data_IF_267724666444
#
_entry.id   IF_267724666444
#
_cell.length_a   1.000
_cell.length_b   1.000
_cell.length_c   1.000
_cell.angle_alpha   90.00
_cell.angle_beta   90.00
_cell.angle_gamma   90.00
#
_symmetry.space_group_name_H-M   'P 1'
#
loop_
_entity.id
_entity.type
_entity.pdbx_description
1 polymer ?
#
# COMPACT_ATOMS: atom_id res chain seq x y z
N UNK A 1 -6.34 7.17 29.22
CA UNK A 1 -5.92 6.13 28.14
C UNK A 1 -7.24 6.45 27.11
N UNK A 2 -6.39 6.25 25.72
CA UNK A 2 -7.03 6.46 24.57
C UNK A 2 -7.82 4.84 24.61
N UNK A 3 -9.31 4.78 24.06
CA UNK A 3 -9.70 3.75 24.04
C UNK A 3 -8.53 3.08 22.52
N UNK A 4 -8.32 1.40 23.43
CA UNK A 4 -7.02 0.73 22.02
C UNK A 4 -8.00 0.16 21.21
N UNK A 5 -9.12 -0.05 20.93
CA UNK A 5 -10.35 -0.58 20.06
C UNK A 5 -9.83 0.90 19.03
N UNK A 6 -10.08 1.80 19.14
CA UNK A 6 -10.05 2.79 18.38
C UNK A 6 -8.30 3.06 17.90
N UNK A 7 -7.39 2.83 18.16
CA UNK A 7 -6.02 2.87 17.87
C UNK A 7 -5.06 1.35 17.23
N UNK A 8 -5.42 0.62 17.55
CA UNK A 8 -5.25 -0.99 17.16
C UNK A 8 -5.95 -1.49 15.98
N UNK A 9 -5.90 -1.26 14.55
CA UNK A 9 -6.48 -1.14 13.60
C UNK A 9 -6.38 -2.84 13.10
N UNK A 10 -6.78 -3.17 12.16
CA UNK A 10 -6.36 -4.67 11.46
C UNK A 10 -5.39 -4.77 10.93
N UNK A 11 -4.37 -3.39 10.54
CA UNK A 11 -3.08 -4.05 9.97
C UNK A 11 -2.05 -3.18 10.64
N UNK A 12 -2.52 -2.27 11.36
CA UNK A 12 -1.37 -1.17 12.01
C UNK A 12 -1.85 -0.52 13.14
N UNK A 13 -1.21 0.25 14.23
CA UNK A 13 -1.71 1.26 15.25
C UNK A 13 -1.97 2.41 14.53
N UNK A 14 -2.68 3.09 14.60
CA UNK A 14 -3.23 4.71 14.42
C UNK A 14 -3.75 5.20 14.70
N UNK A 15 -3.96 6.54 15.34
CA UNK A 15 -4.30 7.94 15.55
C UNK A 15 -4.16 8.76 16.02
N UNK A 16 -4.76 10.11 16.53
CA UNK A 16 -4.73 11.11 16.51
C UNK A 16 -3.86 12.09 17.16
N UNK A 17 -2.56 12.27 17.10
CA UNK A 17 -1.73 12.44 18.11
C UNK A 17 -1.74 13.84 18.51
N UNK A 18 -2.03 14.23 20.05
CA UNK A 18 -1.78 13.36 20.65
C UNK A 18 -2.65 12.41 21.94
N UNK A 19 -4.02 13.00 21.39
CA UNK A 19 -5.38 12.26 21.87
C UNK A 19 -5.43 10.67 21.85
N UNK A 20 -4.93 10.33 20.89
CA UNK A 20 -5.54 8.80 20.83
C UNK A 20 -3.88 7.84 20.70
N UNK A 21 -3.08 8.45 20.28
CA UNK A 21 -1.64 8.29 20.08
C UNK A 21 -0.58 9.06 20.80
N UNK A 22 -0.01 8.57 22.37
CA UNK A 22 0.54 9.16 23.13
C UNK A 22 1.70 8.63 23.51
N UNK A 23 2.85 9.41 23.84
CA UNK A 23 4.26 8.77 24.24
C UNK A 23 4.09 7.54 25.07
N UNK A 24 3.05 7.69 26.29
CA UNK A 24 2.82 6.42 27.13
C UNK A 24 2.40 4.93 26.03
N UNK A 25 1.54 5.09 25.45
CA UNK A 25 0.87 4.40 24.35
C UNK A 25 2.06 4.23 23.22
N UNK A 26 2.96 4.35 23.18
CA UNK A 26 4.09 4.26 22.30
C UNK A 26 5.36 3.91 22.93
N UNK A 27 5.37 3.79 24.18
CA UNK A 27 6.43 3.41 25.05
C UNK A 27 5.79 1.99 25.39
N UNK A 28 4.77 1.99 25.72
CA UNK A 28 4.07 0.46 26.14
C UNK A 28 3.88 -0.50 24.63
N UNK A 29 3.80 0.63 23.68
CA UNK A 29 3.51 -0.77 22.38
C UNK A 29 5.31 -1.24 22.30
N UNK A 30 6.16 -0.56 22.49
CA UNK A 30 7.68 -0.65 22.02
C UNK A 30 7.85 -1.85 22.96
N UNK A 31 7.72 -2.08 24.67
CA UNK A 31 7.85 -2.71 25.25
C UNK A 31 6.98 -4.49 24.84
N UNK A 32 5.51 -4.29 24.85
CA UNK A 32 4.93 -5.02 24.54
C UNK A 32 5.58 -5.74 23.17
N UNK A 33 6.46 -5.06 22.08
CA UNK A 33 6.46 -5.72 20.78
C UNK A 33 7.58 -6.11 20.87
N UNK A 34 8.72 -5.73 21.65
CA UNK A 34 10.25 -6.73 22.58
C UNK A 34 9.89 -8.06 22.64
N UNK A 35 9.15 -7.89 23.62
CA UNK A 35 8.61 -9.48 24.05
C UNK A 35 8.03 -9.90 23.17
N UNK A 36 7.20 -9.92 22.07
CA UNK A 36 6.23 -10.29 21.51
C UNK A 36 7.25 -11.10 20.38
N UNK A 37 8.34 -10.05 19.94
CA UNK A 37 9.28 -10.59 18.66
C UNK A 37 10.06 -11.40 19.08
N UNK A 38 10.55 -11.65 20.44
CA UNK A 38 11.76 -12.42 20.95
C UNK A 38 13.30 -11.86 20.41
N UNK A 39 13.92 -11.43 19.59
CA UNK A 39 14.77 -10.97 19.05
C UNK A 39 15.46 -10.15 19.53
N UNK A 40 16.58 -9.94 19.53
CA UNK A 40 18.10 -9.40 20.34
C UNK A 40 17.89 -8.06 19.69
N UNK A 41 17.36 -7.29 19.00
CA UNK A 41 17.34 -6.11 18.46
C UNK A 41 16.03 -5.83 17.67
N UNK A 42 15.39 -4.43 17.83
CA UNK A 42 14.24 -4.64 16.94
C UNK A 42 15.08 -2.97 15.69
N UNK A 43 14.80 -2.66 14.60
CA UNK A 43 14.61 -1.80 13.90
C UNK A 43 14.03 -1.02 14.03
N UNK A 44 13.51 0.73 14.07
CA UNK A 44 12.96 1.68 14.13
C UNK A 44 13.21 3.11 13.19
N UNK A 45 12.24 3.28 12.03
CA UNK A 45 11.98 4.24 11.50
C UNK A 45 11.23 4.76 11.40
N UNK A 46 11.17 6.10 10.55
CA UNK A 46 9.81 6.83 10.95
C UNK A 46 9.92 7.50 9.46
N UNK A 47 8.16 8.54 9.25
CA UNK A 47 8.25 9.42 8.03
C UNK A 47 8.56 10.68 8.67
N UNK A 48 8.60 12.08 7.57
CA UNK A 48 8.71 13.18 7.77
C UNK A 48 7.39 13.95 8.72
N UNK A 49 6.54 12.78 9.59
CA UNK A 49 5.62 13.52 10.22
C UNK A 49 5.99 14.20 11.75
N UNK A 50 5.33 15.41 11.78
CA UNK A 50 6.12 16.09 13.03
C UNK A 50 5.86 15.34 14.16
N UNK A 51 5.02 14.65 14.51
CA UNK A 51 5.05 14.03 16.00
C UNK A 51 5.56 12.65 15.93
N UNK A 52 6.49 12.51 14.55
CA UNK A 52 7.33 11.04 14.97
C UNK A 52 8.67 10.93 15.79
N UNK A 53 9.31 12.26 16.03
CA UNK A 53 10.27 12.00 16.66
C UNK A 53 10.42 11.43 18.14
N UNK A 54 8.82 12.61 18.95
CA UNK A 54 8.62 11.86 19.77
C UNK A 54 8.26 10.80 20.74
N UNK A 55 7.54 10.08 19.27
CA UNK A 55 7.00 9.06 19.63
C UNK A 55 8.15 7.96 19.17
N UNK A 56 8.75 7.89 18.39
CA UNK A 56 10.32 6.90 18.39
C UNK A 56 11.05 6.95 19.50
N UNK A 57 11.30 7.83 19.74
CA UNK A 57 12.32 7.82 21.40
C UNK A 57 11.37 7.18 22.88
N UNK A 58 9.82 7.39 22.48
CA UNK A 58 8.93 6.42 23.52
C UNK A 58 8.99 5.16 23.58
N UNK A 59 8.91 4.85 22.42
CA UNK A 59 9.00 3.53 21.99
C UNK A 59 10.52 2.62 22.28
N UNK A 60 11.42 3.34 21.24
CA UNK A 60 13.02 2.88 21.98
C UNK A 60 13.03 2.80 23.23
N UNK A 61 12.49 3.97 24.12
CA UNK A 61 12.96 3.37 25.74
C UNK A 61 12.14 2.12 26.13
N UNK A 62 10.79 2.20 25.29
CA UNK A 62 10.13 1.00 25.44
C UNK A 62 10.73 -0.44 25.54
N UNK A 63 10.99 -0.34 23.91
CA UNK A 63 11.65 -1.67 23.38
C UNK A 63 12.94 -2.30 24.30
N UNK A 64 14.01 -0.46 24.79
CA UNK A 64 15.26 -0.81 25.58
C UNK A 64 15.03 -1.26 27.01
N UNK A 65 13.91 -0.78 27.65
CA UNK A 65 13.73 -1.11 28.92
C UNK A 65 14.00 -2.46 29.28
N UNK A 66 13.45 -3.40 28.22
CA UNK A 66 12.93 -5.26 27.86
C UNK A 66 14.97 -5.91 27.02
N UNK A 67 15.51 -5.23 27.69
CA UNK A 67 16.93 -5.20 27.49
C UNK A 67 17.66 -5.61 25.56
N UNK A 68 16.22 -5.55 25.52
CA UNK A 68 16.15 -5.45 23.48
C UNK A 68 16.94 -4.20 22.81
N UNK A 69 17.76 -4.63 21.86
CA UNK A 69 19.16 -3.24 21.24
C UNK A 69 18.02 -2.84 19.95
N UNK A 70 18.20 -1.33 20.16
CA UNK A 70 17.18 -0.52 18.81
C UNK A 70 18.31 -0.44 17.63
N UNK A 71 18.34 -0.57 16.84
CA UNK A 71 18.62 0.10 15.45
C UNK A 71 18.37 1.42 14.51
N UNK A 72 18.10 2.32 15.06
CA UNK A 72 17.51 3.95 14.51
C UNK A 72 18.04 4.00 12.80
N UNK A 73 16.91 3.71 11.98
CA UNK A 73 17.03 4.05 11.00
C UNK A 73 17.14 5.57 10.19
N UNK A 74 15.93 6.24 11.42
CA UNK A 74 16.18 7.84 10.83
C UNK A 74 14.82 8.11 10.07
N UNK A 75 14.97 8.58 9.19
CA UNK A 75 13.74 8.79 8.21
C UNK A 75 14.36 8.11 7.33
N UNK A 76 13.04 6.67 6.55
CA UNK A 76 12.84 5.85 5.53
C UNK A 76 11.23 6.01 4.79
N UNK A 77 11.20 5.35 4.18
CA UNK A 77 10.01 4.93 3.25
C UNK A 77 9.53 3.42 4.35
N UNK A 78 8.09 3.29 4.13
CA UNK A 78 7.25 2.18 4.55
C UNK A 78 8.07 0.87 3.82
N UNK A 79 8.53 1.03 2.66
CA UNK A 79 9.04 -0.12 1.39
C UNK A 79 10.58 -0.25 2.36
N UNK A 80 11.10 0.75 1.73
CA UNK A 80 12.52 0.57 2.74
C UNK A 80 12.95 -0.01 3.98
N UNK A 81 11.62 0.57 5.24
CA UNK A 81 11.96 -0.12 6.51
C UNK A 81 11.45 -1.77 6.18
N UNK A 82 11.03 -2.19 5.35
CA UNK A 82 10.55 -3.77 4.83
C UNK A 82 11.78 -4.25 4.32
N UNK A 83 12.37 -3.49 3.62
CA UNK A 83 14.09 -3.99 2.94
C UNK A 83 14.88 -3.72 4.01
N UNK A 84 14.69 -2.98 4.75
CA UNK A 84 15.69 -3.12 6.39
C UNK A 84 15.53 -4.10 7.04
N UNK A 85 14.31 -4.34 7.48
CA UNK A 85 13.54 -5.80 8.06
C UNK A 85 14.57 -7.30 7.13
N UNK A 86 14.61 -7.44 5.81
CA UNK A 86 14.73 -8.34 5.22
C UNK A 86 16.11 -8.51 5.29
N UNK A 87 16.66 -7.59 5.31
CA UNK A 87 18.26 -7.36 4.84
C UNK A 87 19.05 -7.52 6.15
N UNK A 88 18.56 -6.75 7.36
CA UNK A 88 19.34 -7.09 8.14
C UNK A 88 18.54 -8.41 9.08
N UNK A 89 17.67 -8.85 8.70
CA UNK A 89 17.18 -9.98 9.65
C UNK A 89 16.73 -9.77 10.99
N UNK A 90 15.97 -8.66 10.82
CA UNK A 90 15.64 -8.07 12.45
C UNK A 90 14.37 -7.57 12.08
N UNK A 91 12.97 -7.88 13.20
CA UNK A 91 12.03 -7.06 13.26
C UNK A 91 12.08 -5.28 13.00
N UNK A 92 10.83 -5.29 12.64
CA UNK A 92 10.66 -3.40 12.11
C UNK A 92 9.97 -2.83 12.78
N UNK A 93 9.99 -1.60 13.62
CA UNK A 93 8.63 -0.46 13.63
C UNK A 93 8.75 0.29 12.76
N UNK A 94 8.09 0.88 12.02
CA UNK A 94 7.69 2.00 11.14
C UNK A 94 6.78 3.15 11.35
N UNK A 95 7.35 4.43 11.94
CA UNK A 95 6.02 5.24 12.47
C UNK A 95 5.96 6.15 11.12
N UNK A 96 4.55 5.96 10.99
CA UNK A 96 3.39 6.59 9.47
C UNK A 96 2.07 6.69 9.49
N UNK A 97 1.40 7.32 8.91
CA UNK A 97 0.25 7.33 9.04
C UNK A 97 -0.29 7.58 7.70
N UNK A 98 0.56 6.69 6.44
CA UNK A 98 0.72 7.05 5.10
C UNK A 98 -0.07 8.06 4.69
N UNK A 99 -1.27 8.06 3.75
CA UNK A 99 -1.80 9.00 3.47
C UNK A 99 -2.65 10.12 4.04
N UNK A 100 -3.01 9.44 5.41
CA UNK A 100 -3.80 10.42 6.31
C UNK A 100 -3.14 12.32 6.70
N UNK A 101 -4.02 13.18 6.88
CA UNK A 101 -3.56 14.45 7.36
C UNK A 101 -2.24 14.26 8.94
N UNK A 102 -1.74 15.32 8.69
CA UNK A 102 -0.44 15.36 9.41
C UNK A 102 -0.84 14.88 11.16
N UNK A 103 -2.02 15.22 11.97
CA UNK A 103 -2.74 15.17 13.23
C UNK A 103 -2.35 13.56 13.40
N UNK A 104 -2.26 13.13 12.07
CA UNK A 104 -2.13 11.32 13.18
C UNK A 104 -1.10 10.82 12.15
N UNK A 105 -0.58 9.54 13.29
CA UNK A 105 0.67 8.89 13.06
C UNK A 105 0.21 7.58 13.84
N UNK A 106 1.18 6.21 13.32
CA UNK A 106 1.19 5.03 13.33
C UNK A 106 2.28 4.49 13.62
N UNK A 107 2.20 3.07 13.95
CA UNK A 107 3.01 2.38 13.69
C UNK A 107 2.83 0.93 13.57
N UNK A 108 3.38 0.93 12.16
CA UNK A 108 3.27 -0.56 11.33
C UNK A 108 4.51 -1.36 11.70
N UNK A 109 4.37 -2.63 12.00
CA UNK A 109 5.06 -3.89 13.04
C UNK A 109 5.35 -4.72 11.90
N UNK A 110 6.24 -5.05 11.52
CA UNK A 110 6.78 -6.63 10.99
C UNK A 110 8.08 -7.18 11.91
N UNK A 111 7.89 -8.58 11.62
CA UNK A 111 8.71 -9.46 12.02
C UNK A 111 10.36 -9.88 10.87
N UNK A 112 11.26 -10.02 11.58
CA UNK A 112 11.89 -9.99 10.65
C UNK A 112 12.22 -11.17 9.24
N UNK A 113 12.66 -10.67 8.60
CA UNK A 113 12.51 -10.94 6.96
C UNK A 113 10.71 -10.10 6.57
N UNK A 114 10.36 -9.00 6.92
CA UNK A 114 8.91 -8.25 6.16
C UNK A 114 8.28 -8.97 6.55
N UNK A 115 7.74 -9.94 7.38
CA UNK A 115 6.52 -10.50 8.27
C UNK A 115 5.56 -9.53 8.61
N UNK A 116 4.68 -9.22 8.54
CA UNK A 116 3.29 -8.37 8.66
C UNK A 116 2.81 -8.77 9.90
N UNK A 117 2.83 -8.05 11.16
CA UNK A 117 2.19 -7.76 12.54
C UNK A 117 0.78 -7.26 11.97
N UNK A 118 -0.29 -7.75 12.47
CA UNK A 118 -2.00 -7.56 12.30
C UNK A 118 -2.28 -8.47 12.83
N UNK A 119 -3.58 -8.23 13.01
CA UNK A 119 -4.80 -8.55 14.01
C UNK A 119 -4.41 -10.09 14.43
N UNK A 120 -4.49 -10.93 12.98
CA UNK A 120 -5.02 -12.53 13.04
C UNK A 120 -2.72 -12.66 13.32
N UNK A 121 -1.54 -11.87 12.82
CA UNK A 121 -0.92 -12.22 13.29
C UNK A 121 0.30 -12.00 14.11
N UNK A 122 -0.13 -11.24 14.92
CA UNK A 122 0.50 -10.67 16.52
C UNK A 122 -0.03 -9.67 17.19
N UNK A 123 -0.91 -8.99 16.21
CA UNK A 123 -1.38 -7.23 16.47
C UNK A 123 -2.59 -7.35 17.60
N UNK A 124 -2.97 -8.46 18.05
CA UNK A 124 -4.20 -8.79 18.88
C UNK A 124 -3.23 -9.27 20.34
N UNK A 125 -2.15 -9.51 20.18
CA UNK A 125 -1.73 -9.86 21.41
C UNK A 125 -0.75 -8.98 22.09
N UNK A 126 -0.04 -8.04 21.33
CA UNK A 126 0.91 -7.02 21.28
C UNK A 126 -0.27 -6.13 22.36
N UNK A 127 -1.64 -5.66 21.63
CA UNK A 127 -2.57 -5.42 22.42
C UNK A 127 -2.96 -5.59 23.60
N UNK A 128 -3.17 -6.50 23.42
CA UNK A 128 -3.21 -7.25 25.04
C UNK A 128 -2.17 -7.11 25.55
N UNK A 129 -1.14 -7.51 25.80
CA UNK A 129 -0.07 -6.94 26.95
C UNK A 129 0.18 -5.84 27.33
N UNK A 130 0.05 -4.22 26.21
CA UNK A 130 -0.81 -2.92 26.33
C UNK A 130 -1.40 -2.85 27.60
N UNK A 131 -2.92 -3.68 27.00
CA UNK A 131 -4.03 -3.47 28.09
C UNK A 131 -3.73 -3.82 29.26
N UNK A 132 -2.83 -4.96 29.48
CA UNK A 132 -2.69 -5.66 31.39
C UNK A 132 -1.36 -4.79 31.47
N UNK A 133 -1.04 -4.21 30.94
CA UNK A 133 0.48 -3.96 31.12
C UNK A 133 1.56 -4.99 31.34
N UNK A 134 1.75 -5.67 30.99
CA UNK A 134 2.69 -7.44 30.76
C UNK A 134 3.43 -7.45 29.82
N UNK A 135 4.90 -6.98 30.15
CA UNK A 135 5.95 -6.78 29.55
C UNK A 135 7.03 -7.67 29.97
N UNK A 136 6.44 -8.44 30.54
CA UNK A 136 7.52 -9.54 31.20
C UNK A 136 8.59 -9.27 32.06
N UNK A 137 9.48 -10.14 32.57
CA UNK A 137 10.12 -9.91 33.71
C UNK A 137 11.48 -8.64 33.43
N UNK A 138 11.73 -7.60 34.06
CA UNK A 138 13.07 -6.78 34.07
C UNK A 138 13.85 -7.92 33.29
N UNK A 139 14.78 -7.35 32.58
CA UNK A 139 16.61 -7.75 32.17
C UNK A 139 17.18 -7.80 33.49
N UNK A 140 18.07 -9.46 33.23
CA UNK A 140 19.08 -8.89 34.11
C UNK A 140 20.09 -8.51 33.74
N UNK A 141 20.44 -7.99 32.31
CA UNK A 141 21.49 -7.69 31.63
C UNK A 141 21.13 -5.92 32.06
N UNK A 142 20.24 -5.64 31.92
CA UNK A 142 20.10 -3.82 32.11
C UNK A 142 19.17 -3.57 30.48
N UNK A 143 19.18 -2.40 30.34
CA UNK A 143 18.52 -1.84 29.64
C UNK A 143 19.06 -2.29 28.09
N UNK A 144 18.67 -2.79 26.62
CA UNK A 144 19.15 -2.39 25.36
C UNK A 144 20.00 -0.91 25.21
N UNK A 145 20.80 -1.26 24.08
CA UNK A 145 21.44 0.04 23.68
C UNK A 145 21.28 0.33 21.82
N UNK A 146 21.16 1.52 21.77
CA UNK A 146 20.83 2.61 21.11
C UNK A 146 21.75 2.49 20.11
N UNK A 147 21.59 2.06 18.84
CA UNK A 147 22.40 2.58 17.85
C UNK A 147 21.66 3.02 16.16
N UNK A 148 22.61 3.73 15.25
CA UNK A 148 21.86 3.98 14.21
C UNK A 148 22.37 3.59 13.04
N UNK A 149 21.62 3.39 12.08
CA UNK A 149 22.14 2.97 10.60
C UNK A 149 20.98 3.14 9.18
N UNK A 150 22.04 3.95 8.43
CA UNK A 150 21.29 4.60 6.99
C UNK A 150 21.54 2.93 6.51
N UNK A 151 20.03 2.91 5.70
CA UNK A 151 20.33 1.64 4.29
C UNK A 151 20.01 2.29 2.94
N UNK A 152 19.54 3.77 3.24
CA UNK A 152 19.03 4.28 1.61
C UNK A 152 20.04 4.17 0.63
N UNK A 153 21.21 3.81 0.71
CA UNK A 153 21.83 3.32 -0.77
C UNK A 153 21.33 1.74 -1.06
N UNK A 154 21.77 1.30 0.17
CA UNK A 154 21.92 -0.38 -0.04
C UNK A 154 20.04 -0.54 -0.86
N UNK A 155 18.97 -0.13 0.07
CA UNK A 155 17.84 -0.08 -0.76
C UNK A 155 17.61 0.59 -1.99
N UNK A 156 18.16 1.79 -2.22
CA UNK A 156 17.99 1.89 -3.60
C UNK A 156 19.05 1.01 -5.10
N UNK A 157 19.83 0.79 -4.26
CA UNK A 157 20.13 -0.92 -5.30
C UNK A 157 19.87 -1.71 -5.41
N UNK A 158 18.92 -1.86 -4.20
CA UNK A 158 18.00 -3.27 -4.19
C UNK A 158 16.87 -2.82 -5.71
N UNK A 159 16.38 -1.85 -5.47
CA UNK A 159 14.88 -1.44 -6.23
C UNK A 159 15.80 -1.00 -7.79
N UNK A 160 16.93 -0.63 -7.89
CA UNK A 160 17.24 -0.86 -9.55
C UNK A 160 17.82 -1.96 -9.90
N UNK A 161 17.59 -2.88 -9.05
CA UNK A 161 17.87 -4.69 -9.17
C UNK A 161 16.87 -5.46 -9.44
N UNK A 162 16.01 -4.46 -9.69
CA UNK A 162 14.64 -5.15 -10.20
C UNK A 162 14.49 -4.97 -11.92
N UNK A 163 15.29 -4.35 -12.26
CA UNK A 163 15.09 -3.71 -13.49
C UNK A 163 17.01 -3.93 -14.53
N UNK A 164 17.06 -4.37 -15.68
CA UNK A 164 18.04 -4.72 -16.68
C UNK A 164 18.45 -3.19 -17.17
N UNK A 165 18.98 -2.68 -16.16
CA UNK A 165 19.48 -1.32 -16.24
C UNK A 165 20.17 -0.61 -18.17
N UNK A 166 20.59 -1.42 -18.54
CA UNK A 166 21.52 -1.83 -19.67
C UNK A 166 20.59 -1.87 -20.66
N UNK A 167 19.45 -2.04 -20.56
CA UNK A 167 18.22 -2.17 -21.96
C UNK A 167 17.37 -0.87 -21.75
N UNK A 168 17.38 0.05 -20.47
CA UNK A 168 16.44 1.06 -20.55
C UNK A 168 16.76 2.37 -21.50
N UNK A 169 16.11 2.99 -22.13
CA UNK A 169 15.74 4.42 -22.78
C UNK A 169 15.65 5.30 -21.95
N UNK A 170 16.16 6.51 -22.26
CA UNK A 170 15.73 7.61 -21.70
C UNK A 170 14.30 8.05 -21.60
N UNK A 171 13.90 7.93 -20.62
CA UNK A 171 12.49 9.06 -20.26
C UNK A 171 12.25 9.85 -19.45
N UNK A 172 11.67 11.23 -20.24
CA UNK A 172 11.47 12.12 -18.83
C UNK A 172 10.34 11.90 -18.32
N UNK A 173 10.37 12.15 -16.98
CA UNK A 173 9.67 11.81 -15.52
C UNK A 173 9.35 12.56 -15.03
N UNK A 174 8.08 12.79 -14.28
CA UNK A 174 7.92 13.84 -13.39
C UNK A 174 7.08 12.84 -12.50
N UNK A 175 7.76 13.23 -10.72
CA UNK A 175 7.49 12.53 -10.01
C UNK A 175 6.68 13.69 -8.78
N UNK A 176 5.59 13.13 -8.45
CA UNK A 176 5.22 14.16 -7.35
C UNK A 176 5.22 12.57 -6.05
N UNK A 177 5.83 14.01 -5.17
CA UNK A 177 6.23 13.42 -4.09
C UNK A 177 5.22 13.43 -2.80
N UNK A 178 4.72 14.42 -2.81
CA UNK A 178 3.30 15.25 -1.99
C UNK A 178 4.08 16.13 -0.62
N UNK A 179 4.94 15.84 -0.95
CA UNK A 179 6.19 16.37 0.81
C UNK A 179 6.10 15.57 1.16
N UNK A 180 6.45 14.00 0.82
CA UNK A 180 6.23 12.73 1.17
C UNK A 180 7.83 12.27 1.66
N UNK A 181 8.17 11.21 1.90
CA UNK A 181 8.74 10.20 2.27
C UNK A 181 9.35 9.94 0.42
N UNK A 182 8.93 10.09 -0.65
CA UNK A 182 9.31 9.80 -2.32
C UNK A 182 10.45 10.99 -2.48
N UNK A 183 10.26 12.14 -1.20
CA UNK A 183 11.24 13.22 -1.74
C UNK A 183 12.65 12.86 -1.55
N UNK A 184 13.36 12.15 -0.49
CA UNK A 184 14.06 10.95 0.14
C UNK A 184 14.33 10.22 -1.20
N UNK A 185 13.01 9.12 -1.30
CA UNK A 185 13.90 8.01 -1.86
C UNK A 185 13.75 7.99 -3.81
N UNK A 186 12.91 8.68 -4.40
CA UNK A 186 13.25 8.57 -5.45
C UNK A 186 14.06 8.99 -6.46
N UNK A 187 14.86 10.23 -5.94
CA UNK A 187 16.27 10.99 -6.33
C UNK A 187 17.49 9.91 -6.48
N UNK A 188 17.21 9.19 -4.91
CA UNK A 188 18.59 8.15 -4.68
C UNK A 188 18.52 6.70 -5.66
N UNK A 189 16.58 6.31 -5.67
CA UNK A 189 16.58 5.56 -6.91
C UNK A 189 16.65 5.31 -7.92
N UNK A 190 16.74 6.68 -8.60
CA UNK A 190 16.90 7.19 -9.88
C UNK A 190 18.20 7.48 -9.89
N UNK A 191 19.43 7.60 -9.23
CA UNK A 191 20.52 8.13 -9.51
C UNK A 191 21.24 6.93 -10.05
N UNK A 192 21.70 7.35 -11.78
CA UNK A 192 22.57 6.79 -12.69
C UNK A 192 21.49 5.80 -13.58
N UNK A 193 20.36 6.16 -13.54
CA UNK A 193 19.09 5.73 -14.74
C UNK A 193 19.13 6.43 -15.57
N UNK A 194 19.08 6.07 -17.13
CA UNK A 194 19.07 6.99 -18.31
C UNK A 194 18.03 8.17 -18.05
N UNK A 195 17.34 8.54 -17.33
CA UNK A 195 16.19 8.83 -16.91
C UNK A 195 15.82 10.56 -16.71
N UNK A 196 15.26 11.50 -17.01
CA UNK A 196 15.13 12.91 -16.98
C UNK A 196 14.47 13.21 -15.70
N UNK A 197 14.75 12.88 -14.82
CA UNK A 197 13.75 13.09 -13.44
C UNK A 197 13.63 14.68 -13.11
N UNK A 198 12.23 14.91 -13.03
CA UNK A 198 11.54 16.12 -12.18
C UNK A 198 11.12 15.96 -11.16
N UNK A 199 11.00 16.34 -9.70
CA UNK A 199 10.40 16.10 -8.57
C UNK A 199 9.80 17.32 -8.16
N UNK A 200 8.24 17.09 -8.05
CA UNK A 200 7.67 17.83 -7.56
C UNK A 200 7.51 17.47 -5.85
N UNK A 201 7.44 18.95 -5.07
CA UNK A 201 7.16 18.76 -4.02
C UNK A 201 8.42 17.64 -3.34
N UNK A 202 9.46 17.42 -3.47
CA UNK A 202 10.81 16.99 -3.01
C UNK A 202 10.85 17.21 -1.38
N UNK A 203 10.32 18.71 -1.54
CA UNK A 203 10.96 18.96 0.48
C UNK A 203 9.82 17.75 1.17
N UNK A 204 10.82 17.64 2.36
CA UNK A 204 10.07 16.82 3.31
C UNK A 204 9.50 17.35 4.12
N UNK A 205 7.96 17.65 4.15
CA UNK A 205 7.11 18.17 5.19
C UNK A 205 5.44 17.35 5.42
N UNK A 206 5.16 16.71 6.73
CA UNK A 206 4.42 16.19 7.22
C UNK A 206 2.96 16.60 7.42
N UNK A 207 3.34 18.24 7.01
CA UNK A 207 1.99 19.38 6.92
C UNK A 207 1.27 19.11 5.86
N UNK A 208 2.17 18.46 4.80
CA UNK A 208 1.73 18.69 3.42
C UNK A 208 1.42 19.41 2.74
N UNK A 209 1.80 20.93 2.41
CA UNK A 209 1.10 22.11 2.34
C UNK A 209 0.46 22.15 0.90
N UNK A 210 1.36 21.59 -0.31
CA UNK A 210 0.63 21.45 -1.64
C UNK A 210 -0.44 20.72 -1.86
N UNK A 211 -0.28 19.54 -1.31
CA UNK A 211 -1.74 19.06 -1.29
C UNK A 211 -1.53 17.53 -0.70
N UNK A 212 -2.59 16.78 -0.24
CA UNK A 212 -3.03 16.14 0.69
C UNK A 212 -2.15 14.63 -0.32
N UNK A 213 -1.18 13.85 0.63
CA UNK A 213 -0.66 13.04 0.02
C UNK A 213 -1.50 11.25 -0.34
N UNK A 214 -2.18 11.54 -0.66
CA UNK A 214 -3.20 10.81 -1.64
C UNK A 214 -3.56 10.52 -3.09
N UNK A 215 -2.67 10.05 -3.72
CA UNK A 215 -2.91 9.76 -4.85
C UNK A 215 -3.99 9.25 -5.67
N UNK A 216 -4.67 8.43 -4.63
CA UNK A 216 -6.05 7.82 -5.56
C UNK A 216 -7.21 8.65 -5.36
N UNK A 217 -6.81 10.28 -4.78
CA UNK A 217 -7.85 10.89 -5.03
C UNK A 217 -7.66 11.74 -6.11
N UNK A 218 -8.53 12.17 -7.63
CA UNK A 218 -7.67 12.35 -8.59
C UNK A 218 -7.94 14.30 -8.38
N UNK A 219 -8.04 14.91 -7.10
CA UNK A 219 -7.86 16.26 -6.77
C UNK A 219 -6.15 16.51 -6.73
N UNK A 220 -5.61 15.48 -6.14
CA UNK A 220 -3.90 15.33 -5.70
C UNK A 220 -3.36 14.97 -6.89
N UNK A 221 -3.58 14.43 -8.21
CA UNK A 221 -3.40 14.54 -9.45
C UNK A 221 -2.82 16.06 -10.36
N UNK A 222 -3.88 16.67 -9.97
CA UNK A 222 -3.84 17.99 -10.54
C UNK A 222 -2.46 18.63 -11.06
N UNK A 223 -1.71 18.43 -10.49
CA UNK A 223 -0.06 19.30 -10.36
C UNK A 223 0.50 18.84 -11.67
N UNK A 224 1.13 17.38 -11.12
CA UNK A 224 1.47 16.16 -11.79
C UNK A 224 1.25 16.02 -13.16
N UNK A 225 -0.44 16.35 -13.44
CA UNK A 225 -1.03 16.35 -14.83
C UNK A 225 -0.49 17.52 -15.58
N UNK A 226 -0.68 18.39 -15.37
CA UNK A 226 -0.20 19.89 -15.57
C UNK A 226 1.20 19.80 -15.95
N UNK A 227 2.30 19.61 -14.74
CA UNK A 227 3.56 19.59 -15.37
C UNK A 227 3.91 18.69 -15.93
N UNK A 228 3.11 17.63 -16.07
CA UNK A 228 3.19 16.04 -17.17
C UNK A 228 3.23 16.89 -18.88
N UNK A 229 2.32 17.61 -18.79
CA UNK A 229 1.73 18.56 -20.23
C UNK A 229 2.79 19.77 -20.51
N UNK A 230 3.17 20.53 -19.57
CA UNK A 230 3.75 21.62 -19.44
C UNK A 230 5.17 20.94 -20.49
N UNK A 231 5.80 20.10 -19.62
CA UNK A 231 7.25 20.01 -20.07
C UNK A 231 7.34 18.41 -20.74
N UNK A 232 6.28 18.23 -21.83
CA UNK A 232 5.88 16.89 -22.58
C UNK A 232 6.96 16.04 -21.72
N UNK A 233 6.47 14.94 -20.68
CA UNK A 233 7.05 14.06 -19.98
C UNK A 233 6.00 13.19 -20.05
N UNK A 234 7.28 12.08 -20.79
CA UNK A 234 7.03 10.45 -21.13
C UNK A 234 5.87 9.70 -19.77
N UNK A 235 5.97 10.36 -18.71
CA UNK A 235 5.08 9.50 -17.91
C UNK A 235 5.53 10.57 -16.24
N UNK A 236 4.37 10.61 -15.50
CA UNK A 236 4.09 11.01 -14.52
C UNK A 236 3.94 9.95 -13.36
N UNK A 237 4.48 9.92 -12.37
CA UNK A 237 4.89 9.11 -11.05
C UNK A 237 4.32 10.02 -9.80
N UNK A 238 3.00 9.19 -9.04
CA UNK A 238 2.53 10.20 -7.88
C UNK A 238 2.75 8.77 -7.10
N UNK A 239 3.58 9.37 -5.62
CA UNK A 239 3.71 8.59 -4.23
C UNK A 239 2.73 9.31 -3.32
N UNK A 240 2.20 8.22 -2.61
CA UNK A 240 1.81 8.52 -0.91
C UNK A 240 2.65 9.16 -0.13
N UNK A 241 2.33 9.44 1.10
CA UNK A 241 3.45 9.81 2.18
C UNK A 241 4.64 9.15 2.79
N UNK A 242 4.48 7.90 2.85
CA UNK A 242 5.36 7.02 3.18
C UNK A 242 5.50 5.91 2.09
N UNK A 243 5.68 6.20 0.74
CA UNK A 243 5.71 5.72 -0.67
C UNK A 243 5.83 4.68 -0.94
N UNK A 244 5.06 4.02 0.16
CA UNK A 244 4.55 2.32 -0.31
C UNK A 244 3.68 2.29 -1.60
N UNK A 245 3.29 3.41 -2.21
CA UNK A 245 2.13 3.37 -3.06
C UNK A 245 2.74 4.12 -4.55
N UNK A 246 2.73 3.78 -5.60
CA UNK A 246 2.45 4.86 -6.49
C UNK A 246 1.46 4.12 -7.97
N UNK A 247 1.10 5.52 -7.87
CA UNK A 247 0.14 6.15 -9.77
C UNK A 247 0.93 6.23 -10.64
N UNK A 248 0.33 6.14 -11.82
CA UNK A 248 0.95 6.64 -13.12
C UNK A 248 0.40 7.62 -13.65
N UNK A 249 0.90 8.84 -14.17
CA UNK A 249 -0.12 9.69 -15.66
C UNK A 249 0.43 9.17 -16.59
N UNK A 250 -0.07 9.08 -17.71
CA UNK A 250 0.56 9.11 -18.95
C UNK A 250 1.31 10.53 -19.62
N UNK A 251 1.42 10.12 -21.04
CA UNK A 251 2.19 11.03 -21.84
C UNK A 251 1.08 12.47 -21.84
N UNK A 252 -0.04 12.00 -21.91
CA UNK A 252 -1.41 12.63 -22.17
C UNK A 252 -2.33 13.46 -20.92
N UNK A 253 -1.66 13.20 -19.95
CA UNK A 253 -2.10 13.63 -18.41
C UNK A 253 -3.38 12.63 -17.65
N UNK A 254 -3.50 11.81 -18.52
CA UNK A 254 -4.73 10.76 -18.21
C UNK A 254 -4.11 9.94 -16.79
N UNK A 255 -4.52 9.73 -15.93
CA UNK A 255 -4.40 8.81 -14.52
C UNK A 255 -4.35 7.30 -14.79
N UNK A 256 -3.86 6.46 -14.77
CA UNK A 256 -3.65 5.24 -15.34
C UNK A 256 -3.89 4.72 -13.93
N UNK A 257 -4.83 3.51 -14.14
CA UNK A 257 -5.45 2.96 -12.91
C UNK A 257 -4.55 1.69 -11.93
N UNK A 258 -4.57 1.96 -10.92
CA UNK A 258 -3.82 0.43 -9.94
C UNK A 258 -4.00 -0.63 -10.45
N UNK A 259 -5.38 -1.08 -11.08
CA UNK A 259 -5.24 -2.52 -11.79
C UNK A 259 -4.79 -2.11 -13.24
N UNK A 260 -4.95 -1.54 -14.10
CA UNK A 260 -3.91 -0.96 -15.60
C UNK A 260 -2.14 -1.19 -15.02
N UNK A 261 -2.26 -0.70 -14.08
CA UNK A 261 0.10 -0.35 -13.07
C UNK A 261 0.13 -1.89 -12.77
N UNK A 262 -1.29 -2.71 -12.29
CA UNK A 262 -0.88 -4.51 -11.85
C UNK A 262 -0.98 -4.98 -12.95
N UNK A 263 -1.57 -4.96 -13.97
CA UNK A 263 -1.85 -5.80 -15.02
C UNK A 263 -0.29 -5.49 -16.02
N UNK A 264 0.10 -4.57 -16.26
CA UNK A 264 1.66 -4.12 -17.08
C UNK A 264 2.92 -4.76 -16.30
N UNK A 265 2.62 -4.55 -15.03
CA UNK A 265 3.68 -5.04 -14.06
C UNK A 265 3.80 -6.53 -14.14
N UNK A 266 2.68 -7.05 -13.98
CA UNK A 266 2.27 -8.73 -13.83
C UNK A 266 2.92 -9.40 -15.31
N UNK A 267 2.68 -8.66 -16.65
CA UNK A 267 3.28 -8.72 -17.46
C UNK A 267 4.77 -8.78 -17.72
N UNK A 268 5.47 -7.50 -17.22
CA UNK A 268 6.72 -7.97 -17.14
C UNK A 268 7.26 -9.08 -16.45
N UNK A 269 6.47 -8.98 -14.51
CA UNK A 269 7.40 -10.34 -14.31
C UNK A 269 7.09 -11.72 -14.60
N UNK A 270 6.08 -12.26 -15.59
CA UNK A 270 5.83 -13.11 -16.31
C UNK A 270 6.46 -13.79 -17.14
N UNK A 271 7.52 -12.04 -18.09
CA UNK A 271 8.36 -12.64 -19.15
C UNK A 271 9.54 -12.63 -17.93
N UNK A 272 10.19 -12.26 -17.00
CA UNK A 272 10.81 -12.93 -16.30
C UNK A 272 10.72 -14.41 -15.82
N UNK A 273 9.64 -14.54 -15.11
CA UNK A 273 9.21 -15.62 -14.61
C UNK A 273 8.06 -16.58 -15.06
N UNK A 274 8.22 -17.20 -15.95
CA UNK A 274 6.93 -17.60 -16.76
C UNK A 274 6.09 -18.49 -16.39
N UNK A 275 4.90 -19.15 -16.39
CA UNK A 275 4.25 -19.46 -15.94
C UNK A 275 4.03 -19.63 -14.59
N UNK A 276 4.70 -17.97 -13.63
CA UNK A 276 3.93 -18.14 -12.38
C UNK A 276 2.93 -17.65 -11.71
N UNK A 277 2.71 -17.80 -10.42
CA UNK A 277 1.31 -17.49 -9.62
C UNK A 277 2.10 -15.78 -9.61
N UNK A 278 0.69 -14.89 -9.84
CA UNK A 278 0.30 -13.44 -9.68
C UNK A 278 -0.66 -13.68 -9.10
N UNK A 279 -0.83 -12.34 -8.07
CA UNK A 279 -1.78 -12.23 -6.98
C UNK A 279 -2.50 -10.92 -7.23
N UNK A 280 -3.90 -10.78 -7.07
CA UNK A 280 -4.58 -9.33 -7.33
C UNK A 280 -5.99 -9.59 -6.34
N UNK A 281 -5.89 -8.12 -5.71
CA UNK A 281 -7.09 -8.00 -5.24
C UNK A 281 -8.21 -7.91 -5.99
N UNK A 282 -9.72 -8.48 -5.09
CA UNK A 282 -11.09 -8.75 -5.29
C UNK A 282 -11.44 -7.76 -6.37
N UNK A 283 -10.98 -6.17 -6.04
CA UNK A 283 -11.82 -4.89 -6.88
C UNK A 283 -10.38 -4.69 -7.55
N UNK A 284 -9.38 -5.49 -8.16
CA UNK A 284 -8.81 -5.24 -9.71
C UNK A 284 -9.78 -6.08 -10.70
N UNK A 285 -9.52 -4.74 -11.72
CA UNK A 285 -10.49 -4.79 -12.78
C UNK A 285 -10.09 -6.61 -13.71
N UNK A 286 -11.05 -7.23 -13.94
CA UNK A 286 -11.64 -8.56 -14.78
C UNK A 286 -10.06 -8.35 -15.53
N UNK A 287 -9.45 -7.23 -16.20
CA UNK A 287 -8.06 -7.27 -16.94
C UNK A 287 -7.21 -7.73 -16.40
N UNK A 288 -6.97 -7.91 -15.03
CA UNK A 288 -5.77 -7.94 -14.29
C UNK A 288 -5.84 -9.70 -14.77
N UNK A 289 -6.29 -10.68 -14.13
CA UNK A 289 -6.73 -12.17 -13.99
C UNK A 289 -6.13 -12.10 -15.92
N UNK A 290 -6.91 -11.85 -16.48
CA UNK A 290 -7.12 -12.20 -18.17
C UNK A 290 -5.72 -11.68 -19.02
N UNK A 291 -5.08 -10.93 -18.59
CA UNK A 291 -3.75 -10.35 -18.89
C UNK A 291 -2.64 -11.39 -18.45
N UNK A 292 -2.81 -11.80 -17.09
CA UNK A 292 -2.07 -13.08 -16.34
C UNK A 292 -1.99 -14.21 -17.46
N UNK A 293 -3.27 -14.86 -17.60
CA UNK A 293 -3.80 -16.04 -18.24
C UNK A 293 -3.00 -15.90 -19.79
N UNK A 294 -3.35 -14.89 -20.18
CA UNK A 294 -3.31 -14.88 -21.32
C UNK A 294 -1.66 -14.40 -21.64
N UNK A 295 -0.47 -14.59 -20.05
CA UNK A 295 0.89 -14.15 -20.55
C UNK A 295 1.17 -15.72 -19.94
N UNK A 296 0.64 -16.64 -19.67
CA UNK A 296 0.69 -17.80 -19.18
C UNK A 296 0.91 -18.05 -17.93
N UNK A 297 0.31 -17.37 -17.07
CA UNK A 297 0.73 -17.00 -15.57
C UNK A 297 -0.39 -17.80 -14.49
N UNK A 298 -0.84 -17.78 -13.62
CA UNK A 298 -1.63 -18.53 -12.68
C UNK A 298 -2.47 -17.05 -12.08
N UNK A 299 -3.49 -16.42 -12.62
CA UNK A 299 -3.71 -15.66 -11.46
C UNK A 299 -4.62 -16.37 -9.90
N UNK A 300 -4.28 -15.53 -8.87
CA UNK A 300 -5.12 -16.14 -7.52
C UNK A 300 -5.42 -14.75 -7.29
N UNK A 301 -6.39 -14.72 -6.87
CA UNK A 301 -7.57 -13.80 -6.17
C UNK A 301 -7.19 -13.79 -4.63
N UNK A 302 -7.45 -12.41 -4.30
CA UNK A 302 -7.28 -12.06 -2.41
C UNK A 302 -7.98 -11.23 -2.00
N UNK A 303 -8.24 -11.04 -0.52
CA UNK A 303 -9.06 -10.15 0.01
C UNK A 303 -8.31 -8.48 -0.09
N UNK A 304 -9.00 -7.52 0.13
CA UNK A 304 -8.13 -6.06 -0.10
C UNK A 304 -6.93 -6.54 1.65
N UNK A 305 -5.97 -5.53 1.31
CA UNK A 305 -5.19 -5.38 2.56
C UNK A 305 -3.82 -6.27 2.36
N UNK A 306 -2.68 -5.44 2.49
CA UNK A 306 -1.32 -5.97 2.79
C UNK A 306 -0.98 -7.14 3.50
N UNK A 307 -1.46 -7.42 4.44
CA UNK A 307 -1.13 -8.72 5.41
C UNK A 307 -1.53 -10.28 5.03
N UNK A 308 -3.09 -9.84 4.38
CA UNK A 308 -3.45 -11.05 3.65
C UNK A 308 -2.57 -11.27 2.46
N UNK A 309 -2.95 -10.52 1.27
CA UNK A 309 -1.68 -10.52 0.48
C UNK A 309 -0.08 -11.17 0.52
N UNK A 310 0.19 -10.68 1.54
CA UNK A 310 2.11 -11.41 1.85
C UNK A 310 1.70 -12.54 2.72
N UNK A 311 0.49 -12.87 3.09
CA UNK A 311 0.47 -14.05 3.66
C UNK A 311 0.45 -15.34 2.43
N UNK A 312 -0.82 -14.85 1.61
CA UNK A 312 -1.08 -15.56 0.33
C UNK A 312 0.43 -15.90 -0.72
N UNK A 313 0.76 -14.91 -1.16
CA UNK A 313 1.93 -14.86 -1.86
C UNK A 313 3.09 -15.79 -0.55
N UNK A 314 2.94 -16.05 0.23
CA UNK A 314 4.33 -17.27 1.04
C UNK A 314 3.58 -18.45 0.82
N UNK A 315 2.46 -18.48 0.85
CA UNK A 315 1.63 -19.95 0.65
C UNK A 315 1.51 -20.66 -0.42
N UNK A 316 1.76 -19.47 -1.77
CA UNK A 316 1.42 -19.96 -3.17
C UNK A 316 2.86 -19.71 -3.93
N UNK A 317 3.74 -19.39 -3.26
CA UNK A 317 4.90 -18.64 -3.58
C UNK A 317 4.97 -18.10 -5.41
N UNK A 318 3.62 -17.20 -5.26
CA UNK A 318 3.38 -15.80 -6.00
C UNK A 318 4.73 -14.93 -6.66
N UNK A 319 5.21 -14.62 -7.19
CA UNK A 319 6.26 -13.89 -7.87
C UNK A 319 5.62 -12.46 -7.57
N UNK A 320 4.74 -11.42 -8.10
CA UNK A 320 3.86 -10.35 -7.74
C UNK A 320 2.64 -10.51 -7.23
N UNK A 321 2.26 -9.42 -6.31
CA UNK A 321 0.54 -9.09 -6.67
C UNK A 321 0.77 -7.70 -6.72
N UNK A 322 -0.71 -7.08 -7.06
CA UNK A 322 -0.84 -5.85 -7.43
C UNK A 322 -1.91 -5.57 -6.53
N UNK A 323 -3.16 -4.34 -5.97
CA UNK A 323 -3.69 -3.97 -5.78
C UNK A 323 -4.71 -2.81 -6.80
N UNK A 324 -5.67 -2.73 -6.31
CA UNK A 324 -6.37 -1.15 -6.94
C UNK A 324 -6.02 0.15 -6.67
N UNK A 325 -5.49 -0.24 -5.39
CA UNK A 325 -4.56 0.78 -4.21
C UNK A 325 -3.41 1.52 -4.19
N UNK A 326 -2.84 0.57 -5.74
CA UNK A 326 -1.31 0.99 -5.79
C UNK A 326 -0.40 0.67 -5.06
N UNK A 327 -0.79 -0.23 -4.20
CA UNK A 327 0.82 -1.39 -3.50
C UNK A 327 1.00 -2.17 -4.82
N UNK A 328 1.86 -2.59 -4.87
CA UNK A 328 2.53 -4.01 -5.62
C UNK A 328 3.55 -4.46 -4.59
N UNK A 329 3.47 -5.80 -4.35
CA UNK A 329 4.11 -6.98 -3.71
C UNK A 329 4.99 -7.48 -4.39
N UNK A 330 6.30 -7.42 -4.47
CA UNK A 330 7.43 -8.62 -5.33
C UNK A 330 8.06 -9.71 -4.14
N UNK A 331 8.20 -10.67 -4.60
CA UNK A 331 8.90 -11.75 -3.79
C UNK A 331 10.25 -11.91 -3.29
N UNK A 332 10.81 -11.05 -4.49
CA UNK A 332 12.06 -10.85 -4.43
C UNK A 332 12.91 -9.60 -3.62
N UNK A 333 11.48 -8.63 -2.79
CA UNK A 333 11.66 -7.52 -2.24
C UNK A 333 11.33 -8.20 -0.57
N UNK A 334 11.51 -9.63 -0.09
CA UNK A 334 11.00 -10.15 1.24
C UNK A 334 9.46 -10.23 1.24
N UNK A 335 8.43 -10.29 0.13
CA UNK A 335 7.05 -10.44 -0.56
C UNK A 335 6.21 -8.59 0.12
N UNK A 336 7.12 -8.06 0.38
CA UNK A 336 6.86 -6.07 0.98
C UNK A 336 6.64 -5.96 -0.52
N UNK A 337 5.68 -4.54 -0.05
CA UNK A 337 4.80 -3.85 -1.10
C UNK A 337 6.35 -2.72 -1.91
N UNK A 338 6.03 -2.10 -2.67
CA UNK A 338 7.13 -1.00 -3.18
C UNK A 338 6.48 -0.34 -4.68
N UNK A 339 6.84 1.14 -3.93
CA UNK A 339 6.15 1.89 -4.92
C UNK A 339 7.19 1.92 -5.92
N UNK A 340 8.74 2.29 -5.39
CA UNK A 340 9.62 2.53 -6.12
C UNK A 340 10.06 1.44 -6.93
N UNK A 341 9.82 0.29 -6.43
CA UNK A 341 10.04 -0.98 -7.29
C UNK A 341 9.00 -1.30 -8.48
N UNK A 342 7.53 -0.34 -8.09
CA UNK A 342 6.76 -0.92 -9.44
C UNK A 342 7.06 0.18 -9.99
N UNK A 343 7.15 1.37 -9.73
CA UNK A 343 7.88 2.62 -10.63
C UNK A 343 8.49 2.48 -11.57
N UNK A 344 9.99 1.80 -10.96
CA UNK A 344 10.79 1.48 -12.25
C UNK A 344 10.21 0.19 -12.58
N UNK A 345 9.84 -0.52 -12.73
CA UNK A 345 9.41 -1.60 -13.08
C UNK A 345 8.69 -1.23 -14.75
N UNK A 346 7.48 -0.51 -14.10
CA UNK A 346 6.49 0.05 -15.22
C UNK A 346 7.59 1.02 -16.45
N UNK A 347 8.24 1.66 -15.67
CA UNK A 347 9.26 2.98 -16.25
C UNK A 347 10.05 1.69 -17.06
N UNK A 348 10.63 0.46 -17.13
CA UNK A 348 11.46 -0.49 -17.83
C UNK A 348 11.21 -0.86 -18.96
N UNK A 349 9.02 -0.87 -18.72
CA UNK A 349 7.92 -1.86 -19.84
C UNK A 349 8.26 -0.50 -20.64
N UNK A 350 7.59 1.21 -20.19
CA UNK A 350 7.87 2.01 -21.12
C UNK A 350 9.23 2.03 -22.28
N UNK A 351 10.18 2.24 -21.62
CA UNK A 351 11.65 2.59 -21.96
C UNK A 351 11.01 1.43 -23.30
N UNK A 352 11.33 -0.11 -22.97
CA UNK A 352 11.34 -0.94 -23.54
C UNK A 352 10.16 -1.40 -25.06
N UNK A 353 8.99 -0.86 -24.80
CA UNK A 353 7.74 -0.67 -25.65
C UNK A 353 8.31 0.15 -26.95
N UNK A 354 8.66 1.44 -26.68
CA UNK A 354 9.01 2.20 -27.31
C UNK A 354 7.69 3.45 -28.26
N UNK A 355 6.61 2.77 -27.34
CA UNK A 355 5.57 3.94 -27.87
C UNK A 355 5.12 4.46 -26.74
N UNK A 356 4.56 5.77 -26.15
CA UNK A 356 3.58 6.46 -25.98
C UNK A 356 2.77 5.81 -24.09
N UNK A 357 2.71 5.60 -23.05
CA UNK A 357 2.42 5.06 -22.39
C UNK A 357 0.52 4.94 -22.44
N UNK A 358 0.53 6.22 -23.15
CA UNK A 358 -1.33 6.40 -23.07
C UNK A 358 -1.60 5.56 -24.40
N UNK A 359 -0.63 4.74 -25.46
CA UNK A 359 -0.68 3.67 -26.49
C UNK A 359 -0.43 2.69 -26.03
N UNK A 360 0.38 2.47 -24.72
CA UNK A 360 1.22 1.07 -24.54
C UNK A 360 -0.08 0.46 -22.96
N UNK A 361 -0.65 1.36 -22.49
CA UNK A 361 -1.68 1.27 -21.53
C UNK A 361 -3.26 0.40 -22.21
N UNK A 362 -3.58 0.86 -23.44
CA UNK A 362 -5.05 0.22 -23.84
C UNK A 362 -5.45 -0.90 -24.42
N UNK A 363 -4.33 -2.25 -24.09
CA UNK A 363 -4.74 -3.67 -24.18
C UNK A 363 -4.92 -4.33 -22.81
N UNK A 364 -4.63 -3.10 -21.56
CA UNK A 364 -4.70 -3.32 -20.16
C UNK A 364 -6.25 -2.96 -19.53
N UNK A 365 -7.07 -1.89 -20.50
CA UNK A 365 -8.19 -1.22 -20.33
C UNK A 365 -9.35 -1.69 -21.12
N UNK A 366 -9.49 -2.63 -20.52
CA UNK A 366 -10.67 -3.70 -21.42
C UNK A 366 -12.32 -2.96 -20.67
N UNK A 367 -12.33 -2.69 -20.19
CA UNK A 367 -13.47 -2.15 -18.72
C UNK A 367 -13.45 -0.78 -18.11
N UNK A 368 -14.96 -0.22 -17.98
CA UNK A 368 -15.33 1.04 -17.25
C UNK A 368 -14.90 0.68 -16.04
N UNK A 369 -14.54 1.13 -14.97
CA UNK A 369 -14.93 0.88 -13.74
C UNK A 369 -15.40 2.32 -13.13
N UNK A 370 -16.10 2.21 -11.92
CA UNK A 370 -16.54 3.77 -10.98
C UNK A 370 -15.57 4.27 -10.54
N UNK A 371 -14.69 3.52 -10.02
CA UNK A 371 -13.81 3.59 -8.59
C UNK A 371 -14.23 3.52 -7.75
N UNK A 372 -13.95 3.76 -6.51
CA UNK A 372 -14.18 3.33 -5.02
C UNK A 372 -15.50 4.54 -4.49
N UNK A 373 -16.83 3.73 -4.87
CA UNK A 373 -17.87 5.02 -3.77
C UNK A 373 -18.12 4.31 -2.35
N UNK A 374 -18.04 5.65 -1.66
CA UNK A 374 -17.99 5.54 -0.27
C UNK A 374 -19.40 6.20 0.05
N UNK A 375 -20.38 5.04 0.94
CA UNK A 375 -21.74 5.88 0.93
C UNK A 375 -22.02 5.76 2.56
N UNK A 376 -22.03 6.48 3.15
CA UNK A 376 -22.31 6.12 4.87
C UNK A 376 -23.52 5.63 4.94
N UNK A 377 -24.08 4.60 5.87
CA UNK A 377 -24.84 3.75 6.09
C UNK A 377 -24.71 3.97 7.71
N UNK A 378 -26.43 3.50 8.15
CA UNK A 378 -26.05 2.86 9.50
C UNK A 378 -25.90 1.98 10.13
N UNK A 379 -25.78 0.79 9.15
CA UNK A 379 -25.71 -0.44 9.36
C UNK A 379 -24.96 -1.43 8.04
N UNK A 380 -23.33 -1.19 7.92
CA UNK A 380 -22.36 -1.39 6.84
C UNK A 380 -22.93 -3.24 6.56
N UNK A 381 -23.07 -3.89 7.95
CA UNK A 381 -23.28 -4.92 7.55
C UNK A 381 -24.69 -5.64 7.40
N UNK A 382 -25.52 -4.96 7.42
CA UNK A 382 -27.14 -5.46 6.81
C UNK A 382 -27.16 -4.98 5.63
N UNK A 383 -26.97 -3.80 5.10
CA UNK A 383 -26.70 -3.29 3.83
C UNK A 383 -25.81 -4.20 2.76
N UNK A 384 -24.92 -4.49 2.74
CA UNK A 384 -23.90 -5.74 2.09
C UNK A 384 -24.61 -6.79 1.88
N UNK A 385 -25.39 -7.40 3.34
CA UNK A 385 -26.20 -8.44 2.92
C UNK A 385 -27.28 -8.32 2.10
N UNK A 386 -28.02 -7.01 2.53
CA UNK A 386 -29.88 -6.90 2.07
C UNK A 386 -29.33 -6.55 0.36
N UNK A 387 -28.22 -5.98 -0.29
CA UNK A 387 -27.65 -5.63 -1.83
C UNK A 387 -27.18 -7.16 -1.92
N UNK A 388 -26.53 -8.06 -1.76
CA UNK A 388 -26.23 -9.33 -1.95
C UNK A 388 -27.31 -9.89 -2.14
N UNK A 389 -28.42 -10.35 -1.43
CA UNK A 389 -29.38 -11.03 -1.19
C UNK A 389 -30.77 -10.43 -2.29
N UNK A 390 -30.79 -9.12 -2.70
CA UNK A 390 -31.26 -8.93 -3.49
C UNK A 390 -31.26 -9.05 -4.98
N UNK A 391 -30.18 -8.84 -5.71
CA UNK A 391 -29.26 -9.47 -6.75
C UNK A 391 -29.12 -10.93 -6.45
N UNK A 392 -28.60 -11.83 -5.89
CA UNK A 392 -29.10 -12.94 -6.04
C UNK A 392 -30.61 -13.80 -6.34
N UNK A 393 -31.66 -13.05 -5.45
CA UNK A 393 -32.84 -13.12 -5.92
C UNK A 393 -33.77 -12.72 -7.12
N UNK A 394 -32.89 -11.80 -7.96
CA UNK A 394 -33.14 -11.46 -9.37
C UNK A 394 -32.26 -11.76 -10.22
N UNK A 395 -31.18 -12.42 -9.83
CA UNK A 395 -30.06 -13.12 -10.73
C UNK A 395 -29.58 -13.97 -10.20
N UNK A 396 -30.86 -14.92 -10.35
CA UNK A 396 -29.77 -16.44 -9.59
C UNK A 396 -28.47 -17.11 -10.21
N UNK A 397 -28.43 -16.97 -11.50
CA UNK A 397 -27.41 -17.28 -12.54
C UNK A 397 -25.90 -16.17 -12.71
N UNK A 398 -26.09 -15.56 -11.71
CA UNK A 398 -24.88 -14.62 -11.09
C UNK A 398 -23.93 -14.72 -10.66
N UNK A 399 -22.91 -15.18 -10.49
CA UNK A 399 -21.52 -16.02 -9.61
C UNK A 399 -21.50 -15.01 -7.96
N UNK A 400 -21.57 -15.22 -6.97
CA UNK A 400 -21.28 -14.49 -5.53
C UNK A 400 -19.78 -15.45 -4.87
N UNK A 401 -19.59 -14.25 -4.32
CA UNK A 401 -18.62 -15.13 -3.50
C UNK A 401 -18.30 -13.59 -2.01
N UNK A 402 -18.54 -14.24 -0.82
CA UNK A 402 -18.13 -13.47 0.24
C UNK A 402 -16.86 -13.23 1.30
N UNK A 403 -16.02 -13.37 -0.39
CA UNK A 403 -14.22 -13.44 0.44
C UNK A 403 -14.19 -11.80 1.00
N UNK A 404 -14.33 -10.77 0.38
CA UNK A 404 -14.07 -9.32 1.34
C UNK A 404 -15.71 -9.08 0.75
N UNK A 405 -16.36 -8.83 1.66
CA UNK A 405 -17.99 -8.06 1.56
C UNK A 405 -18.24 -9.09 0.56
N UNK A 406 -19.81 -8.32 -0.14
CA UNK A 406 -20.25 -9.31 -1.43
C UNK A 406 -19.70 -8.98 -2.40
N UNK A 407 -19.17 -9.99 -3.42
CA UNK A 407 -18.88 -9.91 -4.89
C UNK A 407 -19.88 -10.25 -5.32
N UNK A 408 -21.04 -9.75 -6.60
CA UNK A 408 -21.90 -10.28 -7.57
C UNK A 408 -21.53 -9.96 -8.80
N UNK A 409 -21.09 -11.05 -9.58
CA UNK A 409 -20.32 -11.15 -11.00
C UNK A 409 -21.56 -12.11 -12.08
N UNK A 410 -21.77 -11.40 -12.73
CA UNK A 410 -22.93 -10.98 -13.95
C UNK A 410 -22.30 -12.09 -15.13
N UNK A 411 -21.09 -11.71 -15.63
CA UNK A 411 -20.30 -12.04 -16.41
C UNK A 411 -19.50 -10.70 -17.47
N UNK A 412 -20.97 -10.10 -18.17
CA UNK A 412 -20.19 -9.21 -18.62
C UNK A 412 -19.89 -8.09 -17.72
N UNK A 413 -20.57 -7.81 -16.24
CA UNK A 413 -20.35 -6.76 -15.40
C UNK A 413 -20.36 -7.47 -14.07
N UNK A 414 -19.47 -6.65 -12.72
CA UNK A 414 -19.43 -7.08 -12.01
C UNK A 414 -19.36 -6.21 -10.86
N UNK A 415 -19.80 -6.14 -9.40
CA UNK A 415 -19.92 -4.75 -8.21
C UNK A 415 -19.21 -5.62 -7.09
N UNK A 416 -18.60 -5.06 -6.30
CA UNK A 416 -17.78 -5.53 -4.93
C UNK A 416 -18.78 -4.67 -3.92
N UNK A 417 -19.52 -4.63 -2.71
CA UNK A 417 -19.86 -3.90 -2.03
C UNK A 417 -19.26 -4.47 -0.39
N UNK A 418 -18.63 -3.66 0.23
CA UNK A 418 -17.91 -4.25 1.59
C UNK A 418 -18.05 -3.08 2.62
N UNK A 419 -18.12 -3.25 4.02
CA UNK A 419 -18.08 -2.29 4.78
C UNK A 419 -16.53 -1.69 4.70
N UNK A 420 -16.54 -0.71 5.55
CA UNK A 420 -15.12 -0.01 5.87
C UNK A 420 -14.88 -0.37 7.43
N UNK A 421 -13.90 -1.30 7.36
CA UNK A 421 -13.20 -1.56 8.92
C UNK A 421 -12.89 0.29 9.56
N UNK A 422 -13.52 1.46 9.42
CA UNK A 422 -12.66 2.18 10.20
C UNK A 422 -13.63 2.91 10.28
N UNK A 423 -14.86 2.95 9.74
CA UNK A 423 -15.96 3.98 9.53
C UNK A 423 -17.20 3.49 9.63
N UNK A 424 -18.33 3.92 9.68
CA UNK A 424 -20.07 3.84 9.59
C UNK A 424 -20.72 4.39 8.01
N UNK A 425 -19.24 3.44 7.04
CA UNK A 425 -19.83 3.20 5.49
C UNK A 425 -19.71 2.14 4.82
N UNK A 426 -20.45 2.00 3.93
CA UNK A 426 -19.72 1.02 2.63
C UNK A 426 -19.07 1.73 1.92
N UNK A 427 -18.28 0.53 0.92
CA UNK A 427 -17.51 0.71 -0.24
C UNK A 427 -17.93 0.51 -1.42
N UNK A 428 -18.30 0.62 -2.18
CA UNK A 428 -18.74 0.28 -3.64
C UNK A 428 -17.81 0.51 -5.15
N UNK A 429 -17.09 -0.77 -5.60
CA UNK A 429 -16.27 -0.29 -6.91
C UNK A 429 -17.48 -1.65 -8.19
N UNK A 430 -18.01 -1.23 -9.18
CA UNK A 430 -18.59 -1.24 -9.97
C UNK A 430 -17.53 -1.49 -11.58
N UNK A 431 -17.76 -2.46 -12.03
CA UNK A 431 -17.15 -2.51 -13.55
C UNK A 431 -17.70 -2.97 -14.59
N UNK A 432 -17.90 -2.55 -16.10
CA UNK A 432 -18.48 -3.16 -17.03
C UNK A 432 -18.02 -2.54 -17.68
N UNK A 433 -18.27 -3.32 -19.20
CA UNK A 433 -17.69 -3.26 -20.67
C UNK A 433 -17.49 -1.92 -21.11
N UNK A 434 -18.26 -1.01 -20.87
CA UNK A 434 -17.82 0.80 -21.05
C UNK A 434 -18.44 1.61 -20.34
N UNK A 435 -18.28 2.90 -20.36
CA UNK A 435 -18.93 3.95 -19.16
C UNK A 435 -20.29 4.33 -18.94
N UNK A 436 -20.90 3.99 -19.96
CA UNK A 436 -22.07 4.37 -20.15
C UNK A 436 -23.14 2.87 -18.88
N UNK A 437 -22.81 1.74 -19.64
CA UNK A 437 -23.32 0.57 -18.81
C UNK A 437 -22.61 0.68 -17.22
N UNK A 438 -21.40 0.79 -16.96
CA UNK A 438 -20.87 1.04 -16.00
C UNK A 438 -21.68 2.27 -15.06
N UNK A 439 -21.76 3.15 -15.26
CA UNK A 439 -22.89 4.57 -14.89
C UNK A 439 -24.03 3.91 -14.36
N UNK A 440 -25.07 3.47 -15.59
CA UNK A 440 -26.23 2.70 -15.14
C UNK A 440 -26.14 1.14 -14.11
N UNK A 441 -25.09 0.64 -14.09
CA UNK A 441 -24.77 -0.39 -12.73
C UNK A 441 -24.53 0.23 -12.22
N UNK A 442 -24.11 1.61 -11.86
CA UNK A 442 -23.68 1.73 -10.47
C UNK A 442 -24.75 2.66 -10.18
N UNK A 443 -25.59 3.37 -10.42
CA UNK A 443 -26.90 4.11 -10.09
C UNK A 443 -27.40 3.44 -9.66
N UNK A 444 -27.88 1.95 -10.22
CA UNK A 444 -28.68 0.52 -10.21
C UNK A 444 -28.06 0.29 -8.45
N UNK A 445 -27.14 0.46 -8.15
CA UNK A 445 -26.50 -0.40 -6.74
C UNK A 445 -26.40 0.58 -5.94
N UNK A 446 -26.16 2.19 -6.54
CA UNK A 446 -26.30 3.21 -5.16
C UNK A 446 -27.92 3.22 -4.96
N UNK A 447 -28.70 3.12 -5.82
CA UNK A 447 -30.17 3.21 -5.23
C UNK A 447 -30.44 2.22 -4.15
N UNK A 448 -29.97 1.14 -4.53
CA UNK A 448 -30.45 -0.11 -3.52
C UNK A 448 -29.92 0.30 -2.24
N UNK A 449 -28.01 0.37 -2.21
CA UNK A 449 -27.41 1.01 -0.80
C UNK A 449 -28.44 2.23 -0.15
N UNK A 450 -28.93 2.95 -0.91
CA UNK A 450 -29.54 4.22 -0.09
C UNK A 450 -30.95 3.43 0.47
N UNK A 451 -31.75 2.87 0.35
CA UNK A 451 -32.56 1.95 0.31
C UNK A 451 -32.90 1.05 2.25
N UNK A 452 -31.45 0.49 1.58
CA UNK A 452 -31.28 -0.22 3.18
C UNK A 452 -30.77 0.56 4.10
N UNK A 453 -29.79 1.29 3.49
CA UNK A 453 -28.82 2.12 4.62
C UNK A 453 -29.35 3.27 5.30
#
# INVERSE_FOLDING_TARGET
MANLDDVFKAYDIRGIVPDQLDEGLAHAVGAAFAVFAGSPRILVGHDMRPSAAVLVQAFTEGVTSRGVDVVLLGLVSTDEMYYASGALDAPGAMFTASHNPARYNGIKLCLAGAKPVGAESGLAEIRSRVAKGDFGAAPEGGPGRVSQQDVLDSYAEKVRSFVERGSLRPLKVVADTANGMGGLVVPAVFEGLPFQLEVLYGELDGNFPNHPADPIQPANLRDLQARVLEVGADVGLAFDGDADRCFLVDDKAEPVSGSTTTAIVAKAMLEKFPGATILYNLICSKAVPEVIRENGGVPVMTRVGHSFIKAVMAETGAVFGGEHSGHYYFRDNYRADSGSIAALVALGVISKAGVPLSELRKPFERYAGSGEINTEVKDPAATVEAVANHFAKAHPDATQSHMDGATVDFGDWWFNIRPSNTEPLVRLNVEAPDRASCQQRTDEVLALIKEHG
#
